data_IF_966374590763
#
_entry.id   IF_966374590763
#
_cell.length_a   1.000
_cell.length_b   1.000
_cell.length_c   1.000
_cell.angle_alpha   90.00
_cell.angle_beta   90.00
_cell.angle_gamma   90.00
#
_symmetry.space_group_name_H-M   'P 1'
#
loop_
_entity.id
_entity.type
_entity.pdbx_description
1 polymer ?
#
# COMPACT_ATOMS: atom_id res chain seq x y z
N UNK A 1 -5.23 -27.27 -12.72
CA UNK A 1 -3.78 -27.04 -12.50
C UNK A 1 -3.50 -26.21 -14.07
N UNK A 2 -3.10 -24.90 -13.56
CA UNK A 2 -2.99 -24.17 -14.71
C UNK A 2 -1.09 -24.33 -14.93
N UNK A 3 -0.54 -25.08 -16.04
CA UNK A 3 0.84 -25.14 -16.36
C UNK A 3 1.32 -24.11 -16.68
N UNK A 4 2.60 -23.52 -15.60
CA UNK A 4 3.15 -22.18 -15.97
C UNK A 4 4.38 -22.70 -17.30
N UNK A 5 4.42 -21.73 -18.27
CA UNK A 5 5.98 -22.60 -19.43
C UNK A 5 7.10 -22.33 -18.38
N UNK A 6 8.35 -23.32 -18.51
CA UNK A 6 9.83 -23.02 -17.90
C UNK A 6 10.57 -22.04 -17.94
N UNK A 7 10.19 -21.14 -19.24
CA UNK A 7 10.69 -19.50 -18.90
C UNK A 7 10.10 -18.65 -17.93
N UNK A 8 9.16 -18.55 -17.39
CA UNK A 8 8.61 -18.42 -16.65
C UNK A 8 8.94 -18.44 -15.25
N UNK A 9 8.63 -20.12 -14.74
CA UNK A 9 9.51 -20.61 -13.84
C UNK A 9 10.61 -19.76 -13.42
N UNK A 10 11.68 -19.64 -14.45
CA UNK A 10 13.53 -19.17 -14.73
C UNK A 10 13.13 -17.78 -14.22
N UNK A 11 12.45 -17.02 -14.51
CA UNK A 11 11.73 -15.42 -14.32
C UNK A 11 11.70 -15.68 -12.78
N UNK A 12 10.70 -15.88 -12.38
CA UNK A 12 10.67 -15.85 -10.80
C UNK A 12 11.48 -16.32 -10.02
N UNK A 13 12.47 -17.57 -9.94
CA UNK A 13 13.46 -17.81 -9.31
C UNK A 13 14.87 -16.40 -9.30
N UNK A 14 15.32 -16.03 -10.28
CA UNK A 14 15.83 -15.14 -10.88
C UNK A 14 15.44 -13.81 -10.15
N UNK A 15 14.10 -13.42 -10.13
CA UNK A 15 13.20 -12.15 -9.51
C UNK A 15 13.59 -12.33 -8.16
N UNK A 16 13.14 -13.71 -7.41
CA UNK A 16 13.22 -14.18 -6.02
C UNK A 16 14.33 -13.64 -5.26
N UNK A 17 15.92 -13.92 -6.09
CA UNK A 17 17.23 -14.18 -5.51
C UNK A 17 17.35 -12.37 -5.86
N UNK A 18 17.16 -12.14 -6.70
CA UNK A 18 17.78 -10.35 -6.77
C UNK A 18 16.61 -9.64 -5.33
N UNK A 19 15.28 -9.85 -5.36
CA UNK A 19 14.57 -9.19 -4.13
C UNK A 19 15.25 -9.40 -2.86
N UNK A 20 15.13 -10.51 -2.74
CA UNK A 20 15.86 -10.85 -1.42
C UNK A 20 17.02 -10.26 -1.01
N UNK A 21 18.06 -9.78 -2.01
CA UNK A 21 19.22 -8.89 -1.82
C UNK A 21 18.95 -7.22 -1.70
N UNK A 22 17.78 -6.69 -2.02
CA UNK A 22 17.77 -5.41 -1.94
C UNK A 22 16.41 -5.31 -0.87
N UNK A 23 15.80 -6.14 -0.13
CA UNK A 23 14.80 -6.16 0.91
C UNK A 23 14.61 -7.67 1.49
N UNK A 24 15.79 -7.57 2.48
CA UNK A 24 16.27 -9.12 3.19
C UNK A 24 14.87 -8.90 4.30
N UNK A 25 14.60 -10.13 4.66
CA UNK A 25 13.41 -10.63 5.25
C UNK A 25 13.63 -9.71 6.62
N UNK A 26 12.77 -9.38 7.26
CA UNK A 26 12.70 -9.20 8.66
C UNK A 26 13.07 -10.52 9.17
N UNK A 27 14.01 -10.15 10.23
CA UNK A 27 14.66 -10.67 11.29
C UNK A 27 13.54 -11.17 12.35
N UNK A 28 13.31 -12.75 11.49
CA UNK A 28 12.23 -13.44 12.68
C UNK A 28 10.37 -13.57 11.86
N UNK A 29 10.13 -12.74 10.85
CA UNK A 29 9.10 -12.33 10.66
C UNK A 29 8.23 -12.30 9.14
N UNK A 30 7.28 -13.01 8.75
CA UNK A 30 6.99 -12.71 7.28
C UNK A 30 6.52 -10.98 6.95
N UNK A 31 7.27 -10.30 5.93
CA UNK A 31 7.05 -9.37 5.56
C UNK A 31 5.65 -9.23 4.67
N UNK A 32 4.54 -8.62 5.01
CA UNK A 32 3.39 -8.34 4.07
C UNK A 32 3.61 -6.59 3.45
N UNK A 33 2.84 -7.05 2.46
CA UNK A 33 2.49 -5.63 1.42
C UNK A 33 1.10 -5.41 1.52
N UNK A 34 1.20 -4.03 1.73
CA UNK A 34 0.57 -3.65 1.65
C UNK A 34 0.26 -2.38 -0.06
N UNK A 35 -0.85 -2.13 -0.64
CA UNK A 35 -1.05 -0.62 -1.04
C UNK A 35 -2.50 0.47 -0.20
N UNK A 36 -1.83 1.55 -0.60
CA UNK A 36 -2.48 2.93 0.38
C UNK A 36 -2.74 3.96 -0.93
N UNK A 37 -4.36 4.21 -1.07
CA UNK A 37 -4.38 4.79 -1.62
C UNK A 37 -5.14 6.09 -1.31
N UNK A 38 -4.45 7.22 -1.75
CA UNK A 38 -4.97 8.76 -1.68
C UNK A 38 -5.56 9.46 -3.05
N UNK A 39 -6.29 10.43 -2.55
CA UNK A 39 -6.37 11.13 -4.15
C UNK A 39 -5.35 12.46 -3.67
N UNK A 40 -4.37 12.88 -5.13
CA UNK A 40 -3.44 14.09 -4.98
C UNK A 40 -3.78 15.11 -4.36
N UNK A 41 -5.18 15.48 -4.97
CA UNK A 41 -6.00 16.67 -3.87
C UNK A 41 -5.95 16.67 -2.51
N UNK A 42 -6.51 15.54 -1.83
CA UNK A 42 -6.21 15.31 -0.53
C UNK A 42 -4.86 15.55 0.46
N UNK A 43 -4.40 14.31 -0.38
CA UNK A 43 -2.71 14.04 0.03
C UNK A 43 -2.15 13.32 -1.13
N UNK A 44 -0.71 14.01 -1.72
CA UNK A 44 -0.02 13.62 -2.27
C UNK A 44 1.06 12.74 -2.28
N UNK A 45 2.16 12.38 -2.90
CA UNK A 45 3.28 12.12 -2.76
C UNK A 45 4.28 13.31 -2.64
N UNK A 46 3.86 14.20 -3.02
CA UNK A 46 4.78 15.51 -2.88
C UNK A 46 4.85 15.60 -1.17
N UNK A 47 3.58 15.69 -0.53
CA UNK A 47 2.87 15.98 0.44
C UNK A 47 4.11 15.37 1.54
N UNK A 48 3.71 14.01 0.98
CA UNK A 48 4.56 12.83 1.90
C UNK A 48 5.78 13.54 2.16
N UNK A 49 6.69 13.78 1.05
CA UNK A 49 7.89 13.84 0.52
C UNK A 49 8.59 15.05 1.79
N UNK A 50 7.22 16.04 1.69
CA UNK A 50 7.50 17.52 2.28
C UNK A 50 7.33 17.09 3.91
N UNK A 51 6.74 16.03 4.35
CA UNK A 51 6.48 16.05 5.83
C UNK A 51 7.58 15.82 6.68
N UNK A 52 7.35 16.05 8.09
CA UNK A 52 8.46 16.08 8.88
C UNK A 52 8.82 14.40 9.09
N UNK A 53 9.86 14.24 8.44
CA UNK A 53 10.78 12.98 8.48
C UNK A 53 10.02 12.02 7.80
N UNK A 54 9.34 12.76 6.38
CA UNK A 54 8.71 12.28 5.26
C UNK A 54 8.40 10.98 5.94
N UNK A 55 7.02 11.47 7.07
CA UNK A 55 6.30 10.41 7.89
C UNK A 55 4.94 11.21 8.13
N UNK A 56 3.77 10.40 7.76
CA UNK A 56 2.10 10.86 8.17
C UNK A 56 1.74 9.95 8.96
N UNK A 57 0.51 10.00 9.61
CA UNK A 57 -0.38 9.08 10.18
C UNK A 57 -1.38 8.92 8.48
N UNK A 58 -1.84 7.66 8.52
CA UNK A 58 -2.77 7.55 7.32
C UNK A 58 -4.42 7.24 8.09
N UNK A 59 -4.37 8.21 8.03
CA UNK A 59 -5.72 8.23 8.93
C UNK A 59 -6.75 8.12 8.16
N UNK A 60 -8.44 8.53 8.15
CA UNK A 60 -9.44 8.64 7.47
C UNK A 60 -10.17 7.50 7.57
N UNK A 61 -9.66 6.40 6.91
CA UNK A 61 -10.57 5.31 6.65
C UNK A 61 -11.62 4.62 7.50
N UNK A 62 -12.58 4.51 6.36
CA UNK A 62 -13.83 4.59 7.04
C UNK A 62 -14.56 3.41 6.72
N UNK A 63 -13.84 2.84 6.19
CA UNK A 63 -14.31 1.00 5.49
C UNK A 63 -13.59 -0.19 6.42
N UNK A 64 -14.62 -1.06 7.30
CA UNK A 64 -14.46 -1.92 8.50
C UNK A 64 -13.26 -2.99 7.86
N UNK A 65 -13.36 -3.44 6.68
CA UNK A 65 -12.53 -4.17 5.93
C UNK A 65 -11.18 -3.39 5.67
N UNK A 66 -10.35 -2.39 5.15
CA UNK A 66 -9.70 -1.26 4.89
C UNK A 66 -9.12 -1.22 6.56
N UNK A 67 -9.72 -0.86 7.31
CA UNK A 67 -9.27 -0.43 8.67
C UNK A 67 -8.87 -2.24 9.03
N UNK A 68 -9.21 -3.15 9.16
CA UNK A 68 -9.15 -4.29 9.63
C UNK A 68 -7.21 -4.74 9.10
N UNK A 69 -7.39 -4.55 8.15
CA UNK A 69 -5.98 -4.60 7.22
C UNK A 69 -5.17 -4.03 8.13
N UNK A 70 -4.99 -2.43 8.16
CA UNK A 70 -4.45 -1.62 8.76
C UNK A 70 -4.11 -1.95 10.42
N UNK A 71 -4.87 -3.10 11.41
CA UNK A 71 -4.92 -3.43 12.29
C UNK A 71 -4.30 -4.79 12.00
N UNK A 72 -3.80 -5.29 11.25
CA UNK A 72 -2.94 -6.81 10.87
C UNK A 72 -1.52 -5.96 10.23
N UNK A 73 -1.24 -4.59 10.29
CA UNK A 73 0.42 -4.26 9.67
C UNK A 73 1.01 -4.60 10.86
N UNK A 74 2.05 -4.40 10.71
CA UNK A 74 2.97 -4.88 11.72
C UNK A 74 4.35 -3.91 11.08
N UNK A 75 5.28 -2.96 11.77
CA UNK A 75 6.43 -2.40 12.18
C UNK A 75 7.08 -3.05 10.70
N UNK A 76 7.69 -2.18 9.80
CA UNK A 76 8.32 -2.75 8.43
C UNK A 76 7.53 -3.33 7.75
N UNK A 77 6.68 -3.53 7.30
CA UNK A 77 5.75 -4.08 6.18
C UNK A 77 5.71 -2.82 5.60
N UNK A 78 5.85 -3.03 4.01
CA UNK A 78 5.70 -2.13 2.61
C UNK A 78 4.55 -1.99 2.19
N UNK A 79 4.34 -1.09 1.40
CA UNK A 79 2.95 -0.72 0.88
C UNK A 79 3.62 0.35 -0.86
N UNK A 80 2.67 -0.14 -1.50
CA UNK A 80 2.76 0.94 -2.61
C UNK A 80 1.88 2.00 -2.17
N UNK A 81 2.35 3.26 -2.36
CA UNK A 81 1.73 4.74 -2.02
C UNK A 81 0.48 4.58 -3.49
N UNK A 82 -0.20 5.21 -3.71
CA UNK A 82 -1.31 5.27 -4.95
C UNK A 82 -2.05 6.29 -4.88
N UNK A 83 -1.72 6.90 -6.06
CA UNK A 83 -2.91 8.40 -6.61
C UNK A 83 -3.67 7.60 -6.77
N UNK A 84 -5.08 7.61 -6.67
CA UNK A 84 -6.38 7.39 -7.25
C UNK A 84 -7.33 9.06 -7.69
N UNK A 85 -8.32 8.63 -8.48
CA UNK A 85 -8.31 10.09 -9.48
C UNK A 85 -8.67 10.28 -10.42
N UNK A 86 -8.11 11.13 -11.72
CA UNK A 86 -7.68 11.22 -13.05
C UNK A 86 -6.72 10.54 -13.30
N UNK A 87 -5.53 10.55 -12.99
CA UNK A 87 -4.27 9.82 -13.50
C UNK A 87 -3.85 8.61 -12.23
N UNK A 88 -4.92 7.43 -12.38
CA UNK A 88 -5.03 6.37 -11.13
C UNK A 88 -3.12 5.71 -11.53
N UNK A 89 -1.98 5.98 -9.78
CA UNK A 89 -0.82 5.04 -10.31
C UNK A 89 -0.38 4.54 -9.09
N UNK A 90 0.74 3.83 -9.16
CA UNK A 90 1.69 4.04 -8.25
C UNK A 90 2.64 5.21 -8.13
N UNK A 91 3.19 5.48 -7.18
CA UNK A 91 4.12 6.62 -7.50
C UNK A 91 5.45 6.37 -6.45
N UNK A 92 5.18 5.33 -5.05
CA UNK A 92 6.32 5.03 -4.88
C UNK A 92 5.66 3.89 -3.82
N UNK A 93 6.92 3.67 -2.86
CA UNK A 93 7.17 2.27 -1.72
C UNK A 93 7.04 3.55 -0.54
N UNK A 94 5.76 3.01 0.42
CA UNK A 94 6.16 3.23 1.87
C UNK A 94 6.17 1.90 3.13
N UNK A 95 7.16 2.27 3.88
CA UNK A 95 7.04 1.57 5.10
C UNK A 95 5.94 2.41 6.45
N UNK A 96 5.93 0.74 7.07
CA UNK A 96 4.65 1.03 8.31
C UNK A 96 5.67 1.55 9.31
N UNK A 97 5.74 2.32 9.62
CA UNK A 97 6.68 3.00 10.82
C UNK A 97 6.03 2.79 12.44
N UNK A 98 4.63 2.61 12.30
CA UNK A 98 3.62 2.48 13.94
C UNK A 98 2.84 1.61 13.23
N UNK A 99 2.32 0.65 13.99
CA UNK A 99 1.23 -0.49 13.87
C UNK A 99 0.47 0.38 14.41
N UNK A 100 -1.08 -0.16 14.06
CA UNK A 100 -2.36 0.42 14.28
C UNK A 100 -2.52 0.90 15.76
N UNK A 101 -2.68 2.39 15.85
CA UNK A 101 -3.72 2.63 17.02
C UNK A 101 -4.91 3.52 16.72
N UNK A 102 -5.75 4.49 18.11
CA UNK A 102 -6.92 4.91 17.03
C UNK A 102 -6.96 6.37 16.48
N UNK A 103 -7.32 6.10 15.67
CA UNK A 103 -7.73 7.36 14.92
C UNK A 103 -8.46 8.61 15.42
N UNK A 104 -7.73 9.64 15.82
CA UNK A 104 -8.51 10.94 16.80
C UNK A 104 -8.71 11.79 15.84
N UNK A 105 -9.42 11.80 14.14
CA UNK A 105 -10.14 12.31 13.68
C UNK A 105 -11.21 11.91 13.21
N UNK A 106 -11.92 10.71 13.58
CA UNK A 106 -12.64 9.65 14.13
C UNK A 106 -13.81 10.73 15.45
N UNK A 107 -12.97 11.56 16.25
CA UNK A 107 -13.44 11.91 17.69
C UNK A 107 -13.09 13.54 17.56
N UNK A 108 -13.47 14.06 16.46
CA UNK A 108 -12.95 15.34 16.11
C UNK A 108 -14.19 15.70 14.88
N UNK A 109 -15.40 16.70 15.72
CA UNK A 109 -16.63 17.27 15.05
C UNK A 109 -16.35 18.31 13.98
N UNK A 110 -15.10 18.33 13.81
CA UNK A 110 -14.47 19.72 12.57
C UNK A 110 -13.93 18.98 11.68
N UNK A 111 -13.41 17.62 11.90
CA UNK A 111 -12.95 16.84 10.98
C UNK A 111 -14.12 16.11 10.11
N UNK A 112 -13.53 16.27 8.73
CA UNK A 112 -14.60 15.57 7.32
C UNK A 112 -14.59 14.33 7.85
N UNK A 113 -13.67 13.29 8.75
CA UNK A 113 -13.60 11.80 8.68
C UNK A 113 -14.53 11.42 9.83
N UNK A 114 -15.13 12.38 10.92
CA UNK A 114 -15.94 12.60 12.07
C UNK A 114 -16.97 11.25 11.86
N UNK A 115 -16.77 10.53 13.22
CA UNK A 115 -17.93 9.76 13.32
C UNK A 115 -18.18 9.50 14.53
N UNK A 116 -19.38 10.10 14.98
CA UNK A 116 -19.79 10.21 16.22
C UNK A 116 -20.69 8.69 17.47
N UNK A 117 -20.18 7.71 16.25
CA UNK A 117 -20.24 6.52 17.40
C UNK A 117 -18.63 6.31 17.34
N UNK A 118 -17.88 7.01 17.29
CA UNK A 118 -16.11 6.45 18.07
C UNK A 118 -15.92 7.58 18.60
N UNK A 119 -15.81 6.96 20.49
CA UNK A 119 -15.53 7.72 21.35
C UNK A 119 -14.09 7.10 22.06
N UNK A 120 -13.36 8.44 22.82
CA UNK A 120 -12.26 7.15 23.48
C UNK A 120 -12.29 6.50 24.47
N UNK A 121 -13.20 5.82 24.42
CA UNK A 121 -13.55 4.85 25.63
C UNK A 121 -13.94 3.78 24.28
N UNK A 122 -14.08 3.80 23.29
CA UNK A 122 -14.71 3.03 22.10
C UNK A 122 -14.23 3.11 20.45
N UNK A 123 -12.80 3.35 20.18
CA UNK A 123 -12.57 3.51 19.70
C UNK A 123 -12.61 2.87 17.85
N UNK A 124 -13.35 3.08 17.19
CA UNK A 124 -14.07 2.09 16.21
C UNK A 124 -12.88 2.23 14.78
N UNK A 125 -12.27 3.14 14.56
CA UNK A 125 -11.45 3.66 13.56
C UNK A 125 -10.09 3.23 14.15
N UNK A 126 -9.29 3.28 13.47
CA UNK A 126 -7.69 2.94 13.82
C UNK A 126 -6.78 3.55 12.38
N UNK A 127 -5.64 4.10 12.86
CA UNK A 127 -4.95 4.56 11.40
C UNK A 127 -3.39 4.21 11.72
N UNK A 128 -2.57 3.79 10.78
CA UNK A 128 -0.67 3.65 11.15
C UNK A 128 0.10 5.07 10.94
N UNK A 129 1.10 4.99 10.99
CA UNK A 129 1.67 5.62 10.36
C UNK A 129 2.84 4.97 9.52
N UNK A 130 3.05 5.84 8.60
CA UNK A 130 3.65 5.24 7.09
C UNK A 130 4.99 6.41 6.81
N UNK A 131 5.98 6.04 6.76
CA UNK A 131 7.12 6.69 5.88
C UNK A 131 7.53 6.36 4.84
N UNK A 132 7.96 7.64 3.36
CA UNK A 132 8.46 7.48 2.56
C UNK A 132 9.84 6.63 2.74
N UNK A 133 9.86 5.33 1.70
CA UNK A 133 10.61 4.53 1.95
C UNK A 133 11.46 4.69 0.40
N UNK A 134 10.57 4.86 -0.65
CA UNK A 134 11.51 5.09 -1.89
C UNK A 134 10.47 4.96 -3.27
N UNK A 135 10.58 6.40 -3.67
CA UNK A 135 10.15 6.92 -4.82
C UNK A 135 10.19 6.06 -6.34
N UNK A 136 8.83 5.67 -6.85
CA UNK A 136 9.41 5.34 -8.29
C UNK A 136 8.88 5.63 -9.02
N UNK A 137 9.09 5.50 -10.57
CA UNK A 137 8.63 6.17 -11.88
C UNK A 137 6.69 5.93 -11.67
N UNK A 138 6.37 6.89 -12.16
CA UNK A 138 3.94 6.37 -11.91
C UNK A 138 4.34 5.27 -13.11
N UNK A 139 3.61 4.12 -12.33
CA UNK A 139 3.15 3.12 -13.23
C UNK A 139 1.56 3.02 -12.91
N UNK A 140 0.79 4.30 -14.28
CA UNK A 140 -0.18 3.62 -14.30
C UNK A 140 -1.75 2.57 -14.36
N UNK A 141 -2.35 2.45 -13.78
CA UNK A 141 -3.68 1.27 -13.22
C UNK A 141 -3.77 0.87 -14.94
N UNK A 142 -3.69 2.07 -16.19
CA UNK A 142 -3.92 1.08 -17.50
C UNK A 142 -2.66 0.05 -17.49
N UNK A 143 -1.40 0.83 -17.31
CA UNK A 143 0.11 0.01 -17.82
C UNK A 143 -0.61 -1.34 -16.42
N UNK A 144 -0.53 -1.18 -15.46
CA UNK A 144 -0.52 -2.54 -14.33
C UNK A 144 -1.66 -3.49 -15.28
N UNK A 145 -3.12 -2.82 -15.63
CA UNK A 145 -4.05 -4.26 -16.08
C UNK A 145 -3.79 -4.51 -17.18
N UNK A 146 -2.93 -4.36 -17.92
CA UNK A 146 -1.88 -4.89 -19.39
C UNK A 146 -1.12 -6.52 -19.14
N UNK A 147 -0.84 -6.28 -17.57
CA UNK A 147 0.37 -7.72 -17.16
C UNK A 147 -0.61 -8.87 -16.24
N UNK A 148 -1.32 -9.81 -17.28
CA UNK A 148 -1.93 -11.02 -16.02
C UNK A 148 -1.71 -11.25 -15.34
N UNK A 149 -0.43 -10.97 -14.64
CA UNK A 149 0.13 -11.19 -13.44
C UNK A 149 -0.69 -10.71 -12.31
N UNK A 150 -0.85 -9.51 -12.86
CA UNK A 150 -1.80 -8.78 -11.47
C UNK A 150 -3.20 -8.54 -11.63
N UNK A 151 -3.53 -9.43 -12.22
CA UNK A 151 -5.29 -9.45 -12.86
C UNK A 151 -5.73 -9.75 -11.44
N UNK A 152 -4.63 -10.75 -10.35
CA UNK A 152 -5.62 -11.14 -9.16
C UNK A 152 -5.52 -10.10 -7.94
N UNK A 153 -5.08 -8.88 -7.96
CA UNK A 153 -4.93 -7.88 -7.12
C UNK A 153 -6.38 -7.23 -6.71
N UNK A 154 -6.98 -7.02 -5.88
CA UNK A 154 -7.98 -6.00 -5.43
C UNK A 154 -7.81 -4.48 -6.01
N UNK A 155 -6.75 -4.18 -6.02
CA UNK A 155 -6.58 -2.92 -7.40
C UNK A 155 -7.22 -3.20 -8.85
N UNK A 156 -7.40 -3.83 -9.42
CA UNK A 156 -7.91 -4.18 -10.61
C UNK A 156 -9.18 -4.73 -10.55
N UNK A 157 -10.01 -5.21 -9.61
CA UNK A 157 -11.55 -5.57 -9.08
C UNK A 157 -12.02 -4.56 -9.81
N UNK A 158 -12.98 -4.26 -10.54
CA UNK A 158 -13.92 -3.33 -10.72
C UNK A 158 -14.66 -2.98 -9.65
N UNK A 159 -15.27 -1.67 -9.08
CA UNK A 159 -15.69 -1.54 -8.28
C UNK A 159 -15.30 -1.29 -6.74
N UNK A 160 -13.90 -1.89 -6.85
CA UNK A 160 -13.31 -1.88 -5.71
C UNK A 160 -13.11 -0.39 -4.30
N UNK A 161 -13.86 -0.37 -3.44
CA UNK A 161 -13.79 1.00 -2.84
C UNK A 161 -12.70 0.84 -1.67
N UNK A 162 -11.85 -0.37 -1.49
CA UNK A 162 -10.99 -0.35 -0.43
C UNK A 162 -9.83 0.70 -0.76
N UNK A 163 -9.89 1.58 0.38
CA UNK A 163 -8.51 2.16 -0.10
C UNK A 163 -7.01 1.87 0.48
N UNK A 164 -6.97 1.11 1.30
CA UNK A 164 -6.10 0.14 2.27
C UNK A 164 -6.49 -1.37 1.66
N UNK A 165 -5.39 -2.36 0.65
CA UNK A 165 -5.62 -3.49 0.67
C UNK A 165 -4.22 -4.39 0.66
N UNK A 166 -4.44 -5.33 1.07
CA UNK A 166 -3.53 -6.32 0.95
C UNK A 166 -2.87 -6.98 -0.52
N UNK A 167 -1.43 -7.05 -0.64
CA UNK A 167 -0.96 -6.98 -1.88
C UNK A 167 0.05 -8.70 -2.01
N UNK A 168 0.07 -9.00 -2.38
CA UNK A 168 0.78 -10.25 -2.61
C UNK A 168 2.19 -9.87 -2.85
N UNK A 169 2.99 -11.13 -2.39
CA UNK A 169 4.64 -10.70 -2.28
C UNK A 169 4.92 -11.02 -3.79
N UNK A 170 4.31 -11.56 -4.80
CA UNK A 170 4.53 -11.77 -6.10
C UNK A 170 4.22 -10.65 -6.78
N UNK A 171 2.77 -10.15 -6.69
CA UNK A 171 2.79 -9.19 -7.06
C UNK A 171 3.40 -7.64 -7.00
N UNK A 172 3.71 -7.13 -5.64
CA UNK A 172 5.01 -6.35 -5.09
C UNK A 172 5.85 -6.34 -5.69
N UNK A 173 7.01 -8.03 -5.83
CA UNK A 173 7.81 -7.86 -6.77
C UNK A 173 7.49 -7.70 -8.42
N UNK A 174 6.96 -8.11 -8.64
CA UNK A 174 6.74 -8.18 -9.97
C UNK A 174 6.49 -6.76 -10.43
N UNK A 175 5.89 -5.57 -9.47
CA UNK A 175 5.16 -4.06 -9.93
C UNK A 175 6.64 -3.47 -9.79
N UNK A 176 7.59 -3.94 -8.53
CA UNK A 176 8.49 -3.61 -8.41
C UNK A 176 9.81 -3.62 -9.51
N UNK A 177 9.92 -4.80 -10.27
CA UNK A 177 10.23 -5.08 -11.33
C UNK A 177 10.31 -3.81 -12.54
N UNK A 178 8.91 -4.03 -12.66
CA UNK A 178 8.26 -3.01 -14.15
C UNK A 178 8.51 -1.36 -13.86
N UNK A 179 8.76 -1.01 -12.23
CA UNK A 179 9.30 0.13 -11.87
C UNK A 179 10.91 0.39 -12.52
N UNK A 180 11.61 -0.78 -12.34
CA UNK A 180 13.10 -1.01 -12.47
C UNK A 180 13.16 -0.41 -14.01
N UNK A 181 12.22 -1.47 -14.59
CA UNK A 181 12.17 -1.01 -16.07
C UNK A 181 12.17 -0.11 -16.86
N UNK A 182 11.52 0.94 -16.12
CA UNK A 182 11.04 2.31 -16.79
C UNK A 182 11.75 3.56 -16.34
N UNK A 183 12.74 2.96 -15.52
CA UNK A 183 13.86 4.03 -15.54
C UNK A 183 14.76 4.06 -16.41
#
# INVERSE_FOLDING_TARGET
>A
KVFLPPAALHLFRTLATFFLRIYPDKKGGTMNYWLFKSEPGCYSWQDLEAAPGQTTSWDGVRNYQARNFMKAMKKGDLGFFYHSGADPSIVGVVEVVREAYPDHTAQDPENNHFDPRATPEKPIWEMVDVRLHKALPALSRKELSAHAALAGMELMRRGSRLSVQPVSAEAFEYIMHLANEKK
#
